data_IF_694921405639
#
_entry.id   IF_694921405639
#
_cell.length_a   1.000
_cell.length_b   1.000
_cell.length_c   1.000
_cell.angle_alpha   90.00
_cell.angle_beta   90.00
_cell.angle_gamma   90.00
#
_symmetry.space_group_name_H-M   'P 1'
#
loop_
_entity.id
_entity.type
_entity.pdbx_description
1 polymer ?
#
# COMPACT_ATOMS: atom_id res chain seq x y z
N UNK A 1 17.62 -3.89 2.02
CA UNK A 1 17.21 -5.15 1.81
C UNK A 1 17.50 -6.05 2.35
N UNK A 2 16.24 -7.05 2.75
CA UNK A 2 16.70 -7.88 3.83
C UNK A 2 15.31 -8.97 3.37
N UNK A 3 16.16 -10.38 2.73
CA UNK A 3 15.17 -10.96 2.46
C UNK A 3 14.72 -10.68 0.91
N UNK A 4 15.01 -9.67 0.27
CA UNK A 4 14.25 -9.06 -0.63
C UNK A 4 12.99 -8.01 -0.16
N UNK A 5 12.90 -8.21 0.60
CA UNK A 5 11.66 -6.82 1.43
C UNK A 5 12.44 -5.52 1.74
N UNK A 6 11.94 -4.45 1.32
CA UNK A 6 12.13 -3.34 1.76
C UNK A 6 11.98 -3.30 3.35
N UNK A 7 12.77 -2.80 4.34
CA UNK A 7 12.78 -2.11 5.56
C UNK A 7 13.09 -0.78 5.85
N UNK A 8 11.91 0.18 6.21
CA UNK A 8 11.75 1.30 7.06
C UNK A 8 12.08 1.61 8.08
N UNK A 9 12.76 2.88 8.85
CA UNK A 9 13.21 2.80 9.71
C UNK A 9 11.84 3.24 10.40
N UNK A 10 11.93 2.46 11.69
CA UNK A 10 10.33 2.82 12.31
C UNK A 10 10.26 4.16 13.18
N UNK A 11 11.69 4.50 13.71
CA UNK A 11 11.43 6.18 13.90
C UNK A 11 10.93 7.03 13.03
N UNK A 12 11.57 7.15 12.40
CA UNK A 12 10.69 7.76 10.83
C UNK A 12 9.29 7.77 10.18
N UNK A 13 8.97 6.35 10.51
CA UNK A 13 7.67 6.11 10.19
C UNK A 13 6.33 6.73 10.99
N UNK A 14 6.92 6.29 12.49
CA UNK A 14 6.08 6.92 13.77
C UNK A 14 6.40 8.16 14.09
N UNK A 15 7.35 9.04 13.45
CA UNK A 15 7.04 10.85 13.37
C UNK A 15 6.84 11.42 12.17
N UNK A 16 6.80 10.73 11.47
CA UNK A 16 5.91 11.32 9.82
C UNK A 16 4.77 11.03 9.41
N UNK A 17 4.30 9.69 9.79
CA UNK A 17 3.18 9.14 9.31
C UNK A 17 2.11 8.90 10.05
N UNK A 18 2.74 7.95 11.44
CA UNK A 18 2.42 8.07 12.52
C UNK A 18 1.95 8.96 13.87
N UNK A 19 2.09 10.07 13.38
CA UNK A 19 2.40 11.40 14.41
C UNK A 19 1.24 11.34 15.13
N UNK A 20 0.25 11.42 14.50
CA UNK A 20 -1.36 11.29 14.81
C UNK A 20 -1.80 10.17 16.14
N UNK A 21 -1.15 9.31 16.18
CA UNK A 21 -1.42 8.09 16.76
C UNK A 21 -0.46 7.82 18.19
N UNK A 22 -1.04 7.81 19.22
CA UNK A 22 -0.39 7.33 20.82
C UNK A 22 0.39 6.14 20.44
N UNK A 23 1.75 6.06 20.97
CA UNK A 23 2.59 4.56 21.12
C UNK A 23 2.02 3.74 21.87
N UNK A 24 1.07 3.57 22.87
CA UNK A 24 0.06 2.78 23.31
C UNK A 24 -1.19 2.24 21.84
N UNK A 25 -1.13 3.04 21.65
CA UNK A 25 -2.54 2.53 20.13
C UNK A 25 -1.36 1.80 18.59
N UNK A 26 -0.74 2.67 18.24
CA UNK A 26 0.14 1.87 17.71
C UNK A 26 0.66 0.53 18.25
N UNK A 27 1.28 0.06 19.16
CA UNK A 27 1.87 -1.14 19.70
C UNK A 27 0.77 -1.96 19.55
N UNK A 28 -0.66 -1.76 20.50
CA UNK A 28 -1.47 -2.19 19.79
C UNK A 28 -1.90 -2.77 18.97
N UNK A 29 -1.93 -2.59 17.59
CA UNK A 29 -2.50 -2.79 16.38
C UNK A 29 -1.58 -3.56 16.08
N UNK A 30 -0.16 -3.55 16.65
CA UNK A 30 1.17 -4.09 15.99
C UNK A 30 1.13 -5.81 16.73
N UNK A 31 0.42 -5.54 17.94
CA UNK A 31 0.49 -6.74 18.41
C UNK A 31 -0.72 -7.49 18.12
N UNK A 32 -1.76 -7.05 17.54
CA UNK A 32 -3.39 -7.55 17.03
C UNK A 32 -3.23 -8.22 15.73
N UNK A 33 -1.61 -7.63 14.79
CA UNK A 33 -1.64 -7.84 13.38
C UNK A 33 -0.24 -8.69 13.75
N UNK A 34 0.05 -9.30 14.52
CA UNK A 34 1.14 -9.75 14.71
C UNK A 34 2.33 -9.14 14.08
N UNK A 35 2.66 -8.04 13.87
CA UNK A 35 4.06 -7.01 13.52
C UNK A 35 4.93 -7.10 13.91
N UNK A 36 6.21 -7.82 13.21
CA UNK A 36 7.61 -7.97 13.96
C UNK A 36 8.35 -6.87 13.46
N UNK A 37 8.63 -5.99 14.82
CA UNK A 37 9.87 -4.79 14.32
C UNK A 37 10.79 -5.92 14.73
N UNK A 38 12.44 -5.58 14.26
CA UNK A 38 13.51 -5.88 14.13
C UNK A 38 14.30 -4.69 14.35
N UNK A 39 15.55 -5.24 15.29
CA UNK A 39 16.76 -3.98 15.78
C UNK A 39 17.43 -4.32 13.99
N UNK A 40 17.88 -2.91 13.76
CA UNK A 40 19.14 -2.98 13.10
C UNK A 40 20.29 -3.54 13.52
N UNK A 41 20.70 -4.11 12.85
CA UNK A 41 22.40 -4.76 13.35
C UNK A 41 23.66 -3.28 12.98
N UNK A 42 24.52 -3.32 13.33
CA UNK A 42 25.66 -2.10 13.08
C UNK A 42 26.04 -2.12 11.81
N UNK A 43 25.64 -2.73 10.75
CA UNK A 43 26.01 -2.34 9.44
C UNK A 43 24.69 -1.62 8.84
N UNK A 44 23.70 -1.92 9.07
CA UNK A 44 22.35 -0.95 8.86
C UNK A 44 22.09 0.01 9.78
N UNK A 45 22.73 0.03 10.88
CA UNK A 45 22.66 1.23 12.15
C UNK A 45 23.32 2.54 11.06
N UNK A 46 24.86 1.94 10.68
CA UNK A 46 25.33 2.88 10.09
C UNK A 46 25.13 3.72 8.77
N UNK A 47 24.65 2.65 8.00
CA UNK A 47 23.78 3.30 7.20
C UNK A 47 22.56 4.38 7.31
N UNK A 48 22.06 4.09 8.10
CA UNK A 48 20.64 5.15 8.39
C UNK A 48 21.35 6.38 9.20
N UNK A 49 22.72 6.20 9.66
CA UNK A 49 22.90 7.20 10.12
C UNK A 49 23.88 8.44 8.61
N UNK A 50 24.17 7.64 7.97
CA UNK A 50 25.06 8.04 6.74
C UNK A 50 24.15 8.95 6.00
N UNK A 51 22.62 8.05 5.84
CA UNK A 51 21.39 8.91 5.01
C UNK A 51 21.09 9.64 5.86
N UNK A 52 21.43 10.34 7.21
CA UNK A 52 20.33 11.14 7.87
C UNK A 52 19.19 10.73 8.34
N UNK A 53 18.90 9.39 8.24
CA UNK A 53 17.45 9.21 8.58
C UNK A 53 17.19 8.55 10.19
N UNK A 54 18.76 9.01 10.89
CA UNK A 54 18.63 9.22 12.46
C UNK A 54 19.71 9.45 13.01
N UNK A 55 20.04 10.47 13.97
CA UNK A 55 20.74 10.63 14.68
C UNK A 55 22.28 9.85 14.91
N UNK A 56 23.40 10.70 14.29
CA UNK A 56 25.01 10.00 14.51
C UNK A 56 25.10 9.20 16.11
N UNK A 57 25.04 10.08 17.10
CA UNK A 57 24.40 9.14 18.48
C UNK A 57 23.73 8.79 18.49
N UNK A 58 22.61 7.46 17.68
CA UNK A 58 21.67 6.69 18.06
C UNK A 58 22.52 5.38 18.47
N UNK A 59 22.55 4.64 19.27
CA UNK A 59 22.75 3.47 19.05
C UNK A 59 22.13 1.88 19.37
N UNK A 60 20.94 2.31 18.81
CA UNK A 60 19.70 1.53 18.32
C UNK A 60 18.72 2.20 17.16
N UNK A 61 18.42 1.10 16.65
CA UNK A 61 17.28 2.09 15.40
C UNK A 61 16.09 0.76 15.31
N UNK A 62 14.89 0.54 15.43
CA UNK A 62 14.06 -0.50 15.39
C UNK A 62 13.70 -0.32 13.69
N UNK A 63 13.26 -1.64 13.16
CA UNK A 63 12.92 -1.74 11.45
C UNK A 63 11.62 -2.41 11.37
N UNK A 64 11.36 -1.93 10.45
CA UNK A 64 9.83 -2.49 9.89
C UNK A 64 9.75 -3.00 8.33
N UNK A 65 9.01 -4.26 8.02
CA UNK A 65 8.62 -4.17 6.75
C UNK A 65 7.70 -3.61 5.70
N UNK A 66 8.15 -3.12 4.80
CA UNK A 66 7.25 -2.50 3.77
C UNK A 66 6.17 -2.87 4.36
N UNK A 67 5.55 -4.14 4.21
CA UNK A 67 4.29 -4.86 4.24
C UNK A 67 3.43 -4.41 5.47
N UNK A 68 4.03 -4.69 6.32
CA UNK A 68 3.97 -4.80 8.04
C UNK A 68 3.85 -3.34 8.36
N UNK A 69 4.32 -2.51 7.55
CA UNK A 69 3.82 -0.80 7.58
C UNK A 69 2.55 -0.45 7.04
N UNK A 70 2.38 -0.67 5.66
CA UNK A 70 1.16 -0.96 5.32
C UNK A 70 0.03 -1.51 5.22
N UNK A 71 0.23 -2.59 5.90
CA UNK A 71 -0.89 -2.80 7.10
C UNK A 71 -1.16 -2.54 8.45
N UNK A 72 -0.26 -2.04 9.63
CA UNK A 72 -0.04 -0.82 10.58
C UNK A 72 -0.97 0.30 9.72
N UNK A 73 -0.31 1.00 8.64
CA UNK A 73 -0.79 2.39 8.44
C UNK A 73 -2.69 2.20 8.35
N UNK A 74 -2.86 1.08 7.18
CA UNK A 74 -4.30 0.97 7.49
C UNK A 74 -5.31 0.86 8.44
N UNK A 75 -4.74 -0.14 9.24
CA UNK A 75 -5.65 -0.55 10.24
C UNK A 75 -5.69 0.88 11.40
N UNK A 76 -4.38 1.28 11.54
CA UNK A 76 -4.45 2.80 12.34
C UNK A 76 -5.71 3.57 11.87
N UNK A 77 -5.35 4.22 10.42
CA UNK A 77 -6.36 4.93 9.88
C UNK A 77 -7.85 4.66 9.64
N UNK A 78 -8.24 3.20 9.13
CA UNK A 78 -9.47 2.70 9.75
C UNK A 78 -10.47 2.83 11.01
N UNK A 79 -9.39 3.07 12.32
CA UNK A 79 -9.93 3.03 13.26
C UNK A 79 -10.54 4.32 13.75
N UNK A 80 -9.45 5.27 13.43
CA UNK A 80 -9.82 7.03 13.23
C UNK A 80 -10.97 7.32 13.44
N UNK A 81 -11.70 6.64 12.62
CA UNK A 81 -13.20 6.93 12.23
C UNK A 81 -13.32 7.88 11.68
N UNK A 82 -12.66 8.60 10.65
CA UNK A 82 -12.73 9.45 9.58
C UNK A 82 -14.36 9.40 9.18
N UNK A 83 -15.01 10.06 9.19
CA UNK A 83 -16.59 10.09 8.88
C UNK A 83 -16.91 9.71 7.73
N UNK A 84 -17.77 8.86 7.13
CA UNK A 84 -17.29 8.22 5.68
C UNK A 84 -17.52 9.78 4.79
N UNK A 85 -16.98 10.21 3.67
CA UNK A 85 -17.36 11.46 3.14
C UNK A 85 -18.68 11.69 2.34
N UNK A 86 -19.43 12.26 2.36
CA UNK A 86 -20.84 12.60 2.24
C UNK A 86 -21.13 11.37 1.22
N UNK A 87 -22.02 10.78 1.58
CA UNK A 87 -22.58 9.88 0.41
C UNK A 87 -22.41 10.33 -0.63
N UNK A 88 -21.64 9.89 -1.80
CA UNK A 88 -22.18 10.63 -3.33
C UNK A 88 -23.20 9.54 -3.77
N UNK A 89 -24.01 10.54 -3.81
CA UNK A 89 -25.24 9.77 -3.73
C UNK A 89 -25.03 9.38 -5.64
N UNK A 90 -25.01 8.18 -5.70
CA UNK A 90 -24.61 7.02 -6.81
C UNK A 90 -25.25 7.84 -8.03
N UNK A 91 -24.71 8.67 -9.40
CA UNK A 91 -25.93 9.06 -10.28
C UNK A 91 -27.29 8.16 -10.47
N UNK A 92 -27.73 8.64 -10.01
CA UNK A 92 -29.41 7.94 -10.17
C UNK A 92 -29.12 7.81 -11.49
N UNK A 93 -29.19 6.89 -12.15
CA UNK A 93 -29.59 6.14 -13.49
C UNK A 93 -29.78 7.36 -14.88
N UNK A 94 -28.12 7.75 -14.60
CA UNK A 94 -27.63 9.20 -15.54
C UNK A 94 -25.96 8.82 -16.05
N UNK A 95 -25.58 7.89 -16.72
CA UNK A 95 -24.43 8.26 -17.95
C UNK A 95 -22.96 7.52 -17.38
N UNK A 96 -22.80 7.55 -16.12
CA UNK A 96 -21.58 7.25 -15.73
C UNK A 96 -21.04 5.72 -15.58
N UNK A 97 -20.14 5.37 -16.14
CA UNK A 97 -19.93 3.61 -16.37
C UNK A 97 -18.95 2.97 -14.93
N UNK A 98 -20.08 2.46 -14.16
CA UNK A 98 -19.49 1.98 -12.76
C UNK A 98 -19.64 0.26 -13.07
N UNK A 99 -18.55 -0.25 -12.34
CA UNK A 99 -18.18 -1.33 -12.46
C UNK A 99 -17.80 -2.01 -11.19
N UNK A 100 -18.36 -3.24 -10.61
CA UNK A 100 -17.69 -4.45 -9.65
C UNK A 100 -15.99 -4.55 -9.24
N UNK A 101 -15.29 -3.79 -8.80
CA UNK A 101 -14.17 -4.57 -8.43
C UNK A 101 -13.74 -5.08 -7.13
N UNK A 102 -12.92 -5.94 -6.60
CA UNK A 102 -12.30 -6.88 -5.33
C UNK A 102 -10.69 -6.73 -5.69
N UNK A 103 -10.24 -6.64 -4.23
CA UNK A 103 -8.82 -7.12 -4.16
C UNK A 103 -8.95 -8.31 -2.82
N UNK A 104 -7.49 -8.85 -2.75
CA UNK A 104 -7.55 -10.01 -1.90
C UNK A 104 -6.03 -9.52 -1.21
N UNK A 105 -6.15 -8.50 -0.60
CA UNK A 105 -4.61 -8.14 0.22
C UNK A 105 -5.10 -7.83 1.85
N UNK A 106 -4.70 -8.63 2.54
CA UNK A 106 -4.79 -8.42 3.77
C UNK A 106 -5.96 -9.10 4.42
N UNK A 107 -6.51 -10.13 3.53
CA UNK A 107 -8.15 -10.26 3.48
C UNK A 107 -8.47 -10.06 2.25
N UNK A 108 -9.90 -9.05 2.03
CA UNK A 108 -10.52 -8.57 0.93
C UNK A 108 -11.32 -7.34 0.94
N UNK A 109 -11.41 -6.82 0.24
CA UNK A 109 -12.40 -5.99 -0.04
C UNK A 109 -13.22 -5.75 -1.68
N UNK A 110 -14.58 -5.21 -1.35
CA UNK A 110 -15.14 -5.12 -2.77
C UNK A 110 -15.43 -3.54 -2.63
N UNK A 111 -15.84 -3.01 -3.89
CA UNK A 111 -15.73 -1.95 -4.20
C UNK A 111 -16.95 -1.63 -5.70
N UNK A 112 -17.14 -0.40 -5.82
CA UNK A 112 -17.61 -0.12 -6.87
C UNK A 112 -16.94 1.04 -7.90
N UNK A 113 -16.03 0.90 -8.96
CA UNK A 113 -15.28 1.94 -9.49
C UNK A 113 -15.88 2.97 -10.33
N UNK A 114 -15.96 3.74 -10.18
CA UNK A 114 -16.29 5.07 -11.38
C UNK A 114 -15.08 5.74 -11.67
N UNK A 115 -14.58 5.31 -12.99
CA UNK A 115 -13.66 5.62 -13.62
C UNK A 115 -13.38 6.88 -13.98
N UNK A 116 -14.55 7.59 -14.47
CA UNK A 116 -15.04 9.07 -14.74
C UNK A 116 -13.99 10.32 -13.45
N UNK A 117 -14.36 9.35 -12.20
CA UNK A 117 -14.15 10.43 -10.92
C UNK A 117 -12.44 10.31 -11.00
N UNK A 118 -11.78 9.66 -11.59
CA UNK A 118 -10.20 9.50 -11.28
C UNK A 118 -10.04 10.35 -12.04
N UNK A 119 -9.60 11.55 -12.00
CA UNK A 119 -9.17 12.87 -12.55
C UNK A 119 -7.90 13.12 -12.19
N UNK A 120 -6.93 12.26 -11.23
CA UNK A 120 -5.69 12.67 -10.78
C UNK A 120 -5.26 11.55 -9.79
N UNK A 121 -4.20 11.09 -9.52
CA UNK A 121 -3.42 9.95 -8.70
C UNK A 121 -4.17 8.97 -7.83
N UNK A 122 -4.34 10.77 -6.69
CA UNK A 122 -5.50 10.40 -5.46
C UNK A 122 -6.65 10.38 -5.22
N UNK A 123 -7.55 10.91 -6.53
CA UNK A 123 -8.59 10.88 -6.68
C UNK A 123 -9.30 9.58 -6.05
N UNK A 124 -10.35 9.77 -5.49
CA UNK A 124 -11.24 9.13 -4.96
C UNK A 124 -12.17 8.84 -5.85
N UNK A 125 -12.11 7.29 -6.48
CA UNK A 125 -12.85 6.70 -7.34
C UNK A 125 -13.55 5.49 -7.49
N UNK A 126 -12.93 5.05 -6.02
CA UNK A 126 -13.72 3.79 -5.73
C UNK A 126 -14.25 3.74 -4.19
N UNK A 127 -15.36 3.09 -4.32
CA UNK A 127 -16.61 3.27 -3.08
C UNK A 127 -16.62 1.72 -2.35
N UNK A 128 -16.08 1.56 -1.27
CA UNK A 128 -16.08 0.54 -0.86
C UNK A 128 -17.44 0.15 0.09
N UNK A 129 -17.60 -1.23 -0.30
CA UNK A 129 -19.01 -1.79 -0.45
C UNK A 129 -19.71 -1.96 1.08
N UNK A 130 -18.77 -2.12 2.09
CA UNK A 130 -19.15 -1.93 3.11
C UNK A 130 -19.53 -0.92 4.06
N UNK A 131 -18.58 -0.25 3.74
CA UNK A 131 -18.69 1.40 4.70
C UNK A 131 -18.72 2.29 3.60
N UNK A 132 -19.31 1.83 2.26
CA UNK A 132 -19.16 3.29 1.58
C UNK A 132 -18.52 4.39 1.82
N UNK A 133 -16.83 3.86 1.99
CA UNK A 133 -16.05 5.15 1.89
C UNK A 133 -15.15 5.20 0.24
N UNK A 134 -15.32 6.26 0.34
CA UNK A 134 -14.71 6.52 -1.14
C UNK A 134 -13.11 6.60 -0.80
N UNK A 135 -12.27 5.93 -1.87
CA UNK A 135 -11.01 5.69 -2.11
C UNK A 135 -10.52 6.18 -3.22
N UNK A 136 -8.93 6.23 -3.13
CA UNK A 136 -7.87 6.26 -4.33
C UNK A 136 -7.34 4.79 -4.78
N UNK A 137 -7.87 4.48 -5.42
CA UNK A 137 -7.14 3.06 -6.05
C UNK A 137 -5.86 2.60 -5.21
N UNK A 138 -4.72 3.45 -4.73
CA UNK A 138 -3.88 2.91 -4.03
C UNK A 138 -4.45 2.82 -2.59
N UNK A 139 -5.14 3.44 -1.82
CA UNK A 139 -5.84 3.00 -0.75
C UNK A 139 -6.42 2.17 -0.36
N UNK A 140 -7.45 2.40 -1.15
CA UNK A 140 -8.32 0.95 -1.15
C UNK A 140 -7.88 -0.75 -1.71
N UNK A 141 -6.43 -0.59 -2.11
CA UNK A 141 -5.74 -1.91 -2.06
C UNK A 141 -5.60 -2.12 -0.74
N UNK A 142 -5.51 -1.37 0.33
CA UNK A 142 -5.20 -1.80 1.47
C UNK A 142 -6.02 -1.79 3.11
N UNK A 143 -7.53 -0.92 2.00
CA UNK A 143 -8.86 -1.19 2.90
C UNK A 143 -9.26 -2.30 3.09
N UNK A 144 -9.80 -3.10 4.46
CA UNK A 144 -10.03 -3.94 4.92
C UNK A 144 -10.99 -4.35 5.96
N UNK A 145 -12.20 -4.81 6.34
CA UNK A 145 -12.89 -5.23 7.13
C UNK A 145 -12.68 -6.39 8.15
N UNK A 146 -12.93 -6.03 8.90
CA UNK A 146 -12.94 -7.53 10.16
C UNK A 146 -12.18 -8.74 9.68
N UNK A 147 -11.65 -8.70 8.80
CA UNK A 147 -10.99 -9.80 8.57
C UNK A 147 -9.41 -9.94 8.32
N UNK A 148 -8.70 -8.86 9.12
CA UNK A 148 -7.37 -8.83 8.59
C UNK A 148 -6.90 -10.20 8.95
N UNK A 149 -6.27 -11.17 7.98
CA UNK A 149 -5.58 -12.36 8.19
C UNK A 149 -4.11 -11.70 8.88
N UNK A 150 -4.52 -12.46 10.41
CA UNK A 150 -3.28 -12.31 11.35
C UNK A 150 -2.93 -13.43 11.45
N UNK A 151 -2.67 -15.05 10.76
CA UNK A 151 -2.39 -16.37 10.62
C UNK A 151 -1.18 -16.19 8.94
N UNK A 152 -1.76 -15.22 8.58
CA UNK A 152 -0.62 -15.78 7.02
C UNK A 152 0.65 -14.19 7.17
N UNK A 153 1.00 -14.63 6.84
CA UNK A 153 2.51 -14.14 6.54
C UNK A 153 2.66 -13.50 5.07
N UNK A 154 2.47 -11.89 4.77
CA UNK A 154 2.57 -11.01 4.34
C UNK A 154 3.45 -10.67 3.51
N UNK A 155 4.01 -10.67 2.29
CA UNK A 155 5.47 -10.26 2.03
C UNK A 155 5.37 -9.68 0.58
N UNK A 156 5.93 -8.99 0.35
CA UNK A 156 6.50 -8.09 -0.42
C UNK A 156 5.14 -7.46 -1.28
N UNK A 157 4.20 -7.34 -0.41
CA UNK A 157 2.91 -5.93 -0.91
C UNK A 157 3.79 -4.53 -1.25
N UNK A 158 3.15 -3.74 -1.98
CA UNK A 158 3.45 -2.51 -2.16
C UNK A 158 1.85 -1.86 -2.89
N UNK A 159 1.65 -0.94 -2.10
CA UNK A 159 -0.02 -0.26 -2.15
C UNK A 159 0.52 0.33 -4.14
N UNK A 160 1.38 0.89 -4.27
CA UNK A 160 1.68 1.88 -5.32
C UNK A 160 1.52 0.45 -6.79
N UNK A 161 1.79 -0.49 -6.24
CA UNK A 161 1.45 -1.98 -7.58
C UNK A 161 -0.14 -1.97 -7.09
N UNK A 162 -1.11 -1.08 -6.85
CA UNK A 162 -2.29 -1.39 -7.01
C UNK A 162 -3.27 -2.33 -8.24
N UNK A 163 -2.37 -1.61 -9.34
CA UNK A 163 -2.93 -2.02 -10.88
C UNK A 163 -2.78 -3.63 -10.75
N UNK A 164 -2.01 -4.18 -10.02
CA UNK A 164 -1.58 -6.10 -9.78
C UNK A 164 -2.56 -6.73 -9.37
N UNK A 165 -3.39 -5.74 -7.66
CA UNK A 165 -4.13 -6.21 -6.99
C UNK A 165 -5.44 -5.88 -7.31
N UNK A 166 -5.89 -5.01 -8.00
CA UNK A 166 -7.43 -4.59 -8.19
C UNK A 166 -8.12 -5.29 -9.44
N UNK A 167 -9.23 -5.79 -9.43
CA UNK A 167 -9.58 -6.78 -10.21
C UNK A 167 -11.15 -6.84 -10.44
N UNK A 168 -11.96 -6.68 -11.58
CA UNK A 168 -13.37 -7.16 -11.70
C UNK A 168 -13.79 -8.10 -11.29
N UNK A 169 -15.19 -7.81 -10.47
CA UNK A 169 -15.76 -8.83 -10.00
C UNK A 169 -16.22 -10.06 -10.67
N UNK A 170 -16.08 -11.51 -10.54
CA UNK A 170 -16.40 -12.67 -11.55
C UNK A 170 -17.88 -12.77 -11.99
N UNK A 171 -18.81 -11.94 -11.00
CA UNK A 171 -20.14 -12.11 -11.14
C UNK A 171 -20.86 -11.16 -11.91
N UNK A 172 -19.81 -10.20 -12.77
CA UNK A 172 -20.64 -9.27 -13.68
C UNK A 172 -20.48 -9.46 -15.35
N UNK A 173 -21.96 -9.27 -15.51
CA UNK A 173 -22.07 -9.66 -17.07
C UNK A 173 -21.36 -8.77 -17.75
N UNK A 174 -20.92 -9.23 -18.67
CA UNK A 174 -19.95 -8.44 -20.03
C UNK A 174 -18.05 -8.72 -19.13
N UNK A 175 -18.02 -9.26 -18.34
CA UNK A 175 -16.67 -9.68 -17.27
C UNK A 175 -15.57 -9.15 -18.17
N UNK A 176 -15.18 -9.95 -19.99
CA UNK A 176 -14.47 -9.55 -20.61
C UNK A 176 -14.04 -8.11 -21.19
N UNK A 177 -15.32 -7.42 -21.64
CA UNK A 177 -15.24 -5.80 -21.29
C UNK A 177 -14.56 -5.03 -20.11
N UNK A 178 -15.34 -5.50 -18.83
CA UNK A 178 -15.76 -4.86 -18.22
C UNK A 178 -13.38 -5.01 -17.50
N UNK A 179 -13.21 -5.89 -17.64
CA UNK A 179 -11.52 -6.47 -18.10
C UNK A 179 -10.81 -5.25 -18.95
N UNK A 180 -11.03 -5.46 -19.73
CA UNK A 180 -10.60 -4.01 -20.82
C UNK A 180 -10.18 -3.16 -20.40
N UNK A 181 -11.91 -2.15 -20.02
CA UNK A 181 -11.96 -1.05 -19.51
C UNK A 181 -11.40 -1.10 -18.32
N UNK A 182 -10.64 -1.72 -17.15
CA UNK A 182 -10.03 -1.91 -15.83
C UNK A 182 -8.53 -1.69 -16.41
N UNK A 183 -8.45 -2.35 -17.44
CA UNK A 183 -6.97 -2.24 -18.04
C UNK A 183 -6.34 -0.91 -18.53
N UNK A 184 -7.35 -0.12 -19.32
CA UNK A 184 -7.29 1.48 -19.85
C UNK A 184 -7.41 2.33 -18.02
N UNK A 185 -8.39 2.00 -17.46
CA UNK A 185 -8.31 2.62 -16.24
C UNK A 185 -7.07 2.47 -15.09
N UNK A 186 -6.49 1.43 -15.08
CA UNK A 186 -4.96 1.38 -14.70
C UNK A 186 -4.38 2.32 -15.68
N UNK A 187 -4.47 2.18 -17.02
CA UNK A 187 -2.85 3.03 -18.13
C UNK A 187 -3.06 4.43 -17.52
N UNK A 188 -4.54 5.38 -16.99
CA UNK A 188 -4.53 6.41 -16.23
C UNK A 188 -3.42 6.76 -15.61
N UNK A 189 -2.93 7.77 -15.10
CA UNK A 189 -1.94 8.57 -14.19
C UNK A 189 -0.73 7.59 -14.35
N UNK A 190 -0.35 6.73 -14.76
CA UNK A 190 0.53 5.78 -14.77
C UNK A 190 2.03 6.32 -15.18
N UNK A 191 2.85 6.91 -14.43
CA UNK A 191 4.07 7.39 -14.86
C UNK A 191 4.70 6.18 -15.47
N UNK A 192 5.13 6.37 -16.77
CA UNK A 192 6.56 5.65 -17.15
C UNK A 192 6.97 5.53 -16.37
N UNK A 193 7.07 4.13 -16.58
CA UNK A 193 8.24 3.34 -15.27
C UNK A 193 9.51 3.55 -16.54
N UNK A 194 10.44 3.87 -15.89
CA UNK A 194 11.68 4.43 -16.87
C UNK A 194 12.41 2.72 -16.43
N UNK A 195 12.52 1.88 -17.87
CA UNK A 195 12.82 0.82 -17.90
C UNK A 195 14.31 0.95 -17.15
N UNK A 196 14.66 -0.47 -16.20
CA UNK A 196 15.47 -0.34 -15.56
C UNK A 196 16.85 -1.24 -16.68
N UNK A 197 17.39 -0.66 -17.12
CA UNK A 197 18.82 -1.23 -17.91
C UNK A 197 19.97 -1.81 -16.95
N UNK A 198 19.26 -2.99 -16.75
CA UNK A 198 20.39 -4.34 -16.72
C UNK A 198 21.75 -3.54 -17.22
N UNK A 199 22.64 -3.34 -16.12
CA UNK A 199 24.34 -2.89 -16.30
C UNK A 199 24.63 -4.15 -16.21
N UNK A 200 25.03 -4.70 -16.96
CA UNK A 200 25.98 -6.36 -17.56
C UNK A 200 27.24 -6.41 -16.63
N UNK A 201 27.30 -6.57 -15.10
CA UNK A 201 29.09 -6.43 -14.71
C UNK A 201 29.43 -7.23 -15.70
N UNK A 202 30.63 -7.08 -16.88
CA UNK A 202 31.82 -7.51 -17.37
C UNK A 202 32.82 -7.49 -16.47
N UNK A 203 33.02 -7.69 -15.11
CA UNK A 203 33.93 -8.20 -14.63
C UNK A 203 35.64 -8.56 -15.64
N UNK A 204 36.35 -7.47 -15.48
CA UNK A 204 37.86 -7.48 -16.69
C UNK A 204 38.70 -7.53 -15.10
N UNK A 205 39.76 -8.36 -15.60
CA UNK A 205 40.44 -9.00 -14.38
C UNK A 205 42.02 -7.65 -14.50
N UNK A 206 42.30 -7.53 -13.32
CA UNK A 206 43.84 -6.99 -13.85
C UNK A 206 44.69 -7.48 -13.94
N UNK A 207 46.08 -6.58 -14.76
CA UNK A 207 47.18 -7.07 -15.67
C UNK A 207 48.10 -7.56 -14.42
N UNK A 208 48.71 -8.49 -14.96
CA UNK A 208 50.13 -8.96 -13.95
C UNK A 208 51.22 -7.97 -13.68
N UNK A 209 51.76 -7.83 -12.61
CA UNK A 209 53.28 -7.15 -12.22
C UNK A 209 54.46 -7.60 -12.83
#
# INVERSE_FOLDING_TARGET
VVGGERRLCLPQLLSRVLGGFSLSQINQVCDELQIYCSRCNPEQLEVLKIAGSIPNDAVACGLITKTDAERLCSALFHRSGAPPPPVWKTPGKGGALSFKVYHECFGKCKGICTPELYTESDAHCIECAECHGMFSPQKFVCHVHRSQENRTCHWGFDSSNWRSYLLVAKDEAGHEKLVKLLEVFKEQHSAAAPKRKQVSDTCTPPPPL
#
